data_IF_834931272368
#
_entry.id   IF_834931272368
#
_cell.length_a   1.000
_cell.length_b   1.000
_cell.length_c   1.000
_cell.angle_alpha   90.00
_cell.angle_beta   90.00
_cell.angle_gamma   90.00
#
_symmetry.space_group_name_H-M   'P 1'
#
loop_
_entity.id
_entity.type
_entity.pdbx_description
1 polymer ?
#
# COMPACT_ATOMS: atom_id res chain seq x y z
N UNK A 1 35.83 -16.67 -29.15
CA UNK A 1 35.97 -17.80 -30.12
C UNK A 1 35.58 -18.95 -29.25
N UNK A 2 34.54 -20.05 -28.55
CA UNK A 2 33.49 -20.12 -29.94
C UNK A 2 32.05 -20.39 -29.59
N UNK A 3 31.43 -21.05 -30.10
CA UNK A 3 29.32 -20.69 -29.65
C UNK A 3 29.12 -21.69 -29.69
N UNK A 4 28.49 -21.99 -28.57
CA UNK A 4 27.71 -23.27 -28.04
C UNK A 4 26.71 -23.33 -28.44
N UNK A 5 26.52 -24.21 -29.37
CA UNK A 5 25.83 -25.03 -29.92
C UNK A 5 23.88 -25.40 -29.79
N UNK A 6 23.48 -25.24 -30.65
CA UNK A 6 22.01 -25.26 -30.69
C UNK A 6 21.82 -27.16 -30.59
N UNK A 7 20.97 -27.25 -29.81
CA UNK A 7 20.54 -29.41 -30.06
C UNK A 7 18.96 -28.87 -30.61
N UNK A 8 19.02 -29.48 -31.53
CA UNK A 8 17.45 -30.01 -31.87
C UNK A 8 16.65 -30.79 -31.19
N UNK A 9 15.55 -30.87 -31.08
CA UNK A 9 14.65 -32.23 -30.88
C UNK A 9 13.01 -31.82 -31.36
N UNK A 10 12.60 -32.51 -32.45
CA UNK A 10 11.54 -32.52 -33.50
C UNK A 10 10.22 -32.53 -32.32
N UNK A 11 9.14 -31.46 -32.46
CA UNK A 11 7.69 -31.70 -32.16
C UNK A 11 6.82 -31.80 -32.97
N UNK A 12 6.43 -33.34 -33.57
CA UNK A 12 5.48 -33.33 -34.54
C UNK A 12 4.29 -32.93 -33.86
N UNK A 13 3.27 -32.23 -34.63
CA UNK A 13 2.11 -31.73 -33.79
C UNK A 13 1.23 -32.57 -34.60
N UNK A 14 0.68 -34.02 -33.89
CA UNK A 14 -0.59 -34.31 -34.43
C UNK A 14 -0.66 -36.28 -33.55
N UNK A 15 -0.78 -35.78 -32.60
CA UNK A 15 -1.50 -37.14 -32.10
C UNK A 15 -2.53 -37.10 -31.23
N UNK A 16 -3.76 -38.02 -32.00
CA UNK A 16 -5.29 -37.78 -31.01
C UNK A 16 -5.57 -38.86 -29.82
N UNK A 17 -4.33 -39.81 -29.45
CA UNK A 17 -4.80 -40.31 -28.14
C UNK A 17 -3.75 -40.04 -26.63
N UNK A 18 -3.83 -39.11 -26.58
CA UNK A 18 -3.58 -39.02 -25.04
C UNK A 18 -4.14 -39.37 -24.07
N UNK A 19 -4.93 -40.22 -23.75
CA UNK A 19 -5.38 -40.88 -22.71
C UNK A 19 -5.04 -41.54 -22.03
N UNK A 20 -4.21 -40.71 -20.83
CA UNK A 20 -3.29 -41.66 -19.93
C UNK A 20 -4.37 -42.29 -18.80
N UNK A 21 -4.13 -43.20 -18.66
CA UNK A 21 -5.48 -43.80 -18.04
C UNK A 21 -4.59 -43.95 -16.66
N UNK A 22 -5.01 -43.33 -15.59
CA UNK A 22 -4.63 -42.88 -13.57
C UNK A 22 -5.02 -44.44 -13.66
N UNK A 23 -4.56 -45.72 -12.93
CA UNK A 23 -4.79 -46.94 -11.85
C UNK A 23 -4.46 -46.17 -10.91
N UNK A 24 -5.54 -46.31 -10.12
CA UNK A 24 -5.57 -46.28 -8.61
C UNK A 24 -4.65 -46.75 -7.94
N UNK A 25 -3.43 -45.93 -7.58
CA UNK A 25 -2.33 -46.48 -6.49
C UNK A 25 -3.14 -45.86 -4.88
N UNK A 26 -3.97 -47.23 -4.76
CA UNK A 26 -4.23 -46.70 -3.03
C UNK A 26 -2.83 -46.39 -2.36
N UNK A 27 -3.17 -45.07 -1.21
CA UNK A 27 -1.87 -44.81 -1.10
C UNK A 27 -2.00 -45.44 0.27
N UNK A 28 -1.09 -45.74 1.37
CA UNK A 28 -1.10 -46.52 3.04
C UNK A 28 -1.28 -45.02 3.37
N UNK A 29 -2.54 -45.21 3.91
CA UNK A 29 -3.47 -43.52 5.10
C UNK A 29 -2.22 -44.43 6.32
N UNK A 30 -1.44 -43.31 6.34
CA UNK A 30 -0.72 -42.16 7.30
C UNK A 30 -2.06 -41.74 8.15
N UNK A 31 -2.36 -42.44 9.39
CA UNK A 31 -3.21 -41.50 9.90
C UNK A 31 -2.89 -40.07 10.56
N UNK A 32 -3.75 -39.40 9.90
CA UNK A 32 -3.44 -37.64 10.34
C UNK A 32 -3.88 -37.82 11.82
N UNK A 33 -3.34 -36.96 12.41
CA UNK A 33 -3.74 -37.02 14.19
C UNK A 33 -5.09 -36.00 13.80
N UNK A 34 -5.91 -36.41 14.61
CA UNK A 34 -6.87 -35.59 14.74
C UNK A 34 -7.09 -33.90 14.11
N UNK A 35 -7.14 -33.73 13.01
CA UNK A 35 -7.48 -32.40 12.18
C UNK A 35 -8.52 -31.49 12.97
N UNK A 36 -8.61 -31.33 14.03
CA UNK A 36 -9.55 -30.18 14.18
C UNK A 36 -9.48 -29.54 13.08
N UNK A 37 -10.20 -29.33 12.15
CA UNK A 37 -10.74 -28.39 11.12
C UNK A 37 -10.43 -26.56 12.17
N UNK A 38 -9.16 -26.46 11.63
CA UNK A 38 -8.70 -25.04 12.19
C UNK A 38 -10.09 -23.96 12.05
N UNK A 39 -10.66 -23.77 12.52
CA UNK A 39 -12.43 -22.76 12.97
C UNK A 39 -11.81 -21.91 11.72
N UNK A 40 -12.83 -22.02 11.08
CA UNK A 40 -13.26 -20.96 9.75
C UNK A 40 -12.07 -19.77 9.50
N UNK A 41 -11.02 -19.85 9.05
CA UNK A 41 -10.24 -18.35 9.53
C UNK A 41 -11.54 -17.59 8.95
N UNK A 42 -11.84 -16.75 9.91
CA UNK A 42 -12.94 -15.67 9.42
C UNK A 42 -11.43 -14.09 9.15
N UNK A 43 -11.13 -14.73 8.37
CA UNK A 43 -10.17 -13.68 7.49
C UNK A 43 -11.25 -11.95 7.56
N UNK A 44 -11.53 -11.05 8.25
CA UNK A 44 -12.23 -10.11 8.07
C UNK A 44 -11.80 -9.96 6.34
N UNK A 45 -12.91 -9.77 5.40
CA UNK A 45 -12.49 -8.79 4.44
C UNK A 45 -11.81 -7.60 4.64
N UNK A 46 -11.32 -6.84 3.77
CA UNK A 46 -11.00 -5.23 3.97
C UNK A 46 -12.41 -5.09 4.28
N UNK A 47 -12.47 -4.26 5.59
CA UNK A 47 -13.83 -3.40 5.95
C UNK A 47 -13.42 -2.15 4.61
N UNK A 48 -14.85 -2.25 3.87
CA UNK A 48 -15.03 -1.29 2.89
C UNK A 48 -15.78 -0.15 3.67
N UNK A 49 -15.06 1.03 3.39
CA UNK A 49 -15.73 2.34 4.39
C UNK A 49 -17.28 2.45 3.56
N UNK A 50 -18.29 2.99 4.39
CA UNK A 50 -19.12 2.95 4.11
C UNK A 50 -19.28 4.30 3.30
N UNK A 51 -20.08 4.41 1.93
CA UNK A 51 -19.87 5.25 1.06
C UNK A 51 -19.84 6.71 1.55
N UNK A 52 -20.69 6.95 2.82
CA UNK A 52 -20.97 7.80 3.57
C UNK A 52 -19.21 8.47 4.13
N UNK A 53 -18.56 7.28 4.99
CA UNK A 53 -17.28 7.16 5.45
C UNK A 53 -16.19 7.94 4.72
N UNK A 54 -16.41 6.86 3.09
CA UNK A 54 -15.82 7.43 2.32
C UNK A 54 -15.49 8.90 1.55
N UNK A 55 -16.95 9.09 1.47
CA UNK A 55 -16.99 11.07 0.97
C UNK A 55 -16.49 12.01 2.42
N UNK A 56 -16.75 11.26 3.02
CA UNK A 56 -16.12 12.37 4.88
C UNK A 56 -14.23 12.30 4.60
N UNK A 57 -13.77 11.02 4.82
CA UNK A 57 -12.62 11.10 4.19
C UNK A 57 -12.09 11.34 3.11
N UNK A 58 -12.68 12.06 1.98
CA UNK A 58 -12.51 12.66 0.49
C UNK A 58 -12.74 14.20 1.05
N UNK A 59 -13.24 14.57 1.97
CA UNK A 59 -13.46 15.95 2.35
C UNK A 59 -12.74 16.81 2.99
N UNK A 60 -12.39 15.60 3.79
CA UNK A 60 -10.79 15.91 4.92
C UNK A 60 -10.04 15.94 4.12
N UNK A 61 -9.44 14.53 3.71
CA UNK A 61 -8.32 15.22 2.96
C UNK A 61 -7.96 16.08 1.66
N UNK A 62 -9.42 16.52 0.71
CA UNK A 62 -9.86 17.59 0.43
C UNK A 62 -8.79 19.42 0.96
N UNK A 63 -9.71 19.61 1.81
CA UNK A 63 -9.41 20.71 3.25
C UNK A 63 -7.69 19.91 3.34
N UNK A 64 -7.23 19.04 4.00
CA UNK A 64 -5.72 18.98 4.01
C UNK A 64 -4.94 19.36 3.08
N UNK A 65 -5.18 18.91 1.51
CA UNK A 65 -4.57 19.49 1.13
C UNK A 65 -4.80 21.05 0.39
N UNK A 66 -5.73 21.42 0.56
CA UNK A 66 -6.07 23.11 0.72
C UNK A 66 -4.87 23.89 1.69
N UNK A 67 -4.99 23.53 2.80
CA UNK A 67 -4.40 23.50 4.03
C UNK A 67 -2.43 23.61 3.34
N UNK A 68 -2.38 22.75 3.19
CA UNK A 68 -0.69 22.29 2.20
C UNK A 68 -0.10 23.64 0.98
N UNK A 69 -2.01 23.69 0.31
CA UNK A 69 -1.65 24.75 -0.21
C UNK A 69 -1.23 26.24 0.16
N UNK A 70 -1.48 26.26 1.57
CA UNK A 70 -1.01 27.75 2.02
C UNK A 70 0.33 27.73 2.46
N UNK A 71 0.96 26.37 2.83
CA UNK A 71 2.61 26.73 3.03
C UNK A 71 3.25 27.04 1.71
N UNK A 72 4.12 27.15 2.56
CA UNK A 72 5.57 26.87 1.62
C UNK A 72 5.80 25.60 0.04
N UNK A 73 6.13 26.56 -0.53
CA UNK A 73 5.75 24.99 -1.80
C UNK A 73 7.30 23.69 -1.29
N UNK A 74 7.87 23.92 -0.51
CA UNK A 74 8.67 23.00 0.37
C UNK A 74 8.03 22.19 1.03
N UNK A 75 7.66 23.12 2.20
CA UNK A 75 6.90 22.44 3.30
C UNK A 75 5.80 21.84 3.31
N UNK A 76 4.72 22.37 1.93
CA UNK A 76 3.77 21.40 1.75
C UNK A 76 4.07 20.25 0.97
N UNK A 77 4.88 20.21 -0.07
CA UNK A 77 5.73 18.78 -0.62
C UNK A 77 6.50 17.72 0.27
N UNK A 78 6.94 18.48 1.40
CA UNK A 78 7.60 17.54 2.52
C UNK A 78 6.30 16.96 3.48
N UNK A 79 5.41 17.81 3.98
CA UNK A 79 4.04 16.80 4.30
C UNK A 79 3.27 16.13 3.20
N UNK A 80 3.43 16.48 2.43
CA UNK A 80 2.74 15.92 1.37
C UNK A 80 2.97 14.20 0.89
N UNK A 81 4.36 14.50 0.64
CA UNK A 81 5.29 13.23 0.85
C UNK A 81 5.14 12.11 2.30
N UNK A 82 5.58 12.92 3.60
CA UNK A 82 5.25 12.14 4.44
C UNK A 82 3.90 11.76 4.91
N UNK A 83 2.93 12.25 4.81
CA UNK A 83 1.62 11.87 5.31
C UNK A 83 0.46 11.16 4.12
N UNK A 84 0.71 11.85 2.82
CA UNK A 84 -0.09 11.00 1.65
C UNK A 84 0.41 9.67 0.68
N UNK A 85 1.96 9.93 0.79
CA UNK A 85 2.62 8.78 0.49
C UNK A 85 3.34 7.71 1.23
N UNK A 86 3.11 8.03 2.73
CA UNK A 86 4.00 7.40 4.00
C UNK A 86 5.66 7.23 3.59
N UNK A 87 6.18 8.45 3.02
CA UNK A 87 7.99 8.23 2.80
C UNK A 87 8.49 8.06 4.16
N UNK A 88 9.30 7.68 4.23
CA UNK A 88 10.37 7.84 5.30
C UNK A 88 11.59 9.47 4.89
N UNK A 89 11.37 10.24 5.95
CA UNK A 89 12.72 11.04 5.99
C UNK A 89 13.95 11.08 5.31
N UNK A 90 14.60 9.65 5.02
CA UNK A 90 15.24 9.11 4.43
C UNK A 90 15.03 9.60 2.72
N UNK A 91 13.59 8.90 2.57
CA UNK A 91 13.21 8.68 0.89
C UNK A 91 12.48 10.16 0.65
N UNK A 92 12.44 11.37 1.46
CA UNK A 92 11.90 12.25 0.96
C UNK A 92 13.13 13.11 1.12
N UNK A 93 14.21 13.32 1.93
CA UNK A 93 15.79 13.78 1.77
C UNK A 93 16.25 13.22 0.22
N UNK A 94 16.27 12.30 -0.31
CA UNK A 94 16.55 11.48 -1.28
C UNK A 94 15.83 12.68 -2.35
N UNK A 95 14.49 12.40 -2.64
CA UNK A 95 13.87 12.79 -3.61
C UNK A 95 14.15 14.32 -3.73
N UNK A 96 14.48 14.95 -3.04
CA UNK A 96 14.32 16.74 -2.49
C UNK A 96 15.90 17.52 -2.59
N UNK A 97 17.08 15.86 -2.89
CA UNK A 97 18.24 16.37 -2.71
C UNK A 97 18.42 17.06 -1.92
N UNK A 98 17.93 16.90 -0.38
CA UNK A 98 18.27 17.29 0.87
C UNK A 98 18.78 15.93 1.92
N UNK A 99 19.45 16.69 3.18
CA UNK A 99 19.61 15.45 4.17
C UNK A 99 18.20 15.08 4.81
N UNK A 100 17.98 14.12 5.41
CA UNK A 100 16.67 14.01 6.22
C UNK A 100 16.62 14.83 7.42
N UNK A 101 17.73 15.14 8.19
CA UNK A 101 17.73 16.00 9.29
C UNK A 101 17.29 17.42 8.83
N UNK A 102 17.09 17.88 7.40
CA UNK A 102 17.05 18.72 7.11
C UNK A 102 15.47 19.42 6.72
N UNK A 103 14.77 17.73 6.22
CA UNK A 103 13.48 17.29 5.83
C UNK A 103 12.54 17.48 7.42
N UNK A 104 13.70 17.28 8.60
CA UNK A 104 12.78 16.95 10.00
C UNK A 104 12.82 18.87 10.59
N UNK A 105 13.48 19.54 10.00
CA UNK A 105 13.55 20.84 10.21
C UNK A 105 12.42 21.46 9.37
N UNK A 106 12.12 21.37 8.30
CA UNK A 106 10.77 21.85 7.45
C UNK A 106 9.50 21.40 7.84
N UNK A 107 9.54 19.44 8.05
CA UNK A 107 8.50 19.42 8.95
C UNK A 107 8.10 19.80 9.64
N UNK A 108 8.68 20.32 11.14
CA UNK A 108 8.96 21.19 12.76
C UNK A 108 8.20 22.20 12.20
N UNK A 109 8.55 23.10 11.51
CA UNK A 109 8.59 24.36 10.99
C UNK A 109 7.06 24.36 10.22
N UNK A 110 7.05 23.77 9.17
CA UNK A 110 5.62 23.43 8.52
C UNK A 110 4.38 23.14 9.54
N UNK A 111 4.59 21.83 10.62
CA UNK A 111 3.74 21.58 11.46
C UNK A 111 3.54 22.78 12.18
N UNK A 112 4.27 23.71 12.83
CA UNK A 112 3.87 24.91 14.20
C UNK A 112 3.12 26.20 13.30
N UNK A 113 3.30 26.06 12.00
CA UNK A 113 2.48 26.61 11.10
C UNK A 113 1.13 26.06 11.27
N UNK A 114 0.99 25.26 10.95
CA UNK A 114 -0.36 24.86 10.51
C UNK A 114 -1.20 24.90 11.97
N UNK A 115 -0.26 24.08 12.96
CA UNK A 115 -0.82 24.53 14.45
C UNK A 115 -1.13 25.86 15.09
N UNK A 116 -1.08 26.72 14.03
CA UNK A 116 -1.73 28.01 14.52
C UNK A 116 -3.11 28.33 14.37
N UNK A 117 -3.68 29.23 15.60
CA UNK A 117 -5.27 28.87 15.83
C UNK A 117 -6.08 29.40 14.44
N UNK A 118 -5.35 30.10 13.91
CA UNK A 118 -5.85 31.02 12.76
C UNK A 118 -5.94 29.97 11.83
N UNK A 119 -5.05 29.18 11.44
CA UNK A 119 -5.20 28.06 10.43
C UNK A 119 -5.93 27.19 10.62
N UNK A 120 -6.21 26.04 12.20
CA UNK A 120 -6.15 25.19 12.44
C UNK A 120 -7.99 25.22 12.55
N UNK A 121 -8.34 26.34 13.22
CA UNK A 121 -9.91 26.57 13.11
C UNK A 121 -10.48 26.20 11.65
N UNK A 122 -9.91 26.40 10.63
CA UNK A 122 -10.91 25.63 9.01
C UNK A 122 -10.85 24.11 9.20
N UNK A 123 -9.95 23.20 9.56
CA UNK A 123 -9.84 22.09 10.19
C UNK A 123 -10.34 21.30 11.02
N UNK A 124 -10.63 22.28 12.39
CA UNK A 124 -11.03 21.65 13.82
C UNK A 124 -12.83 21.87 13.67
N UNK A 125 -13.19 22.63 12.83
CA UNK A 125 -14.31 22.42 12.56
C UNK A 125 -15.08 20.95 12.04
N UNK A 126 -14.55 20.84 10.95
CA UNK A 126 -14.58 19.19 10.33
C UNK A 126 -14.47 18.03 11.04
N UNK A 127 -13.43 18.25 12.33
CA UNK A 127 -13.35 17.25 13.48
C UNK A 127 -14.14 17.57 14.13
N UNK A 128 -14.74 18.59 14.70
CA UNK A 128 -15.62 18.44 15.70
C UNK A 128 -17.05 18.32 15.53
N UNK A 129 -17.36 18.21 14.43
CA UNK A 129 -18.42 17.82 13.96
C UNK A 129 -18.87 16.47 13.77
N UNK A 130 -18.01 15.00 13.71
CA UNK A 130 -17.52 13.85 13.93
C UNK A 130 -17.73 12.97 15.35
N UNK A 131 -18.42 13.73 16.26
CA UNK A 131 -18.56 13.14 17.86
C UNK A 131 -20.30 13.75 18.21
#
# INVERSE_FOLDING_TARGET
>A
MKASEFITENRTPDDPDNRTTWRHHHLPTTKMPDEEEPMGLDLPGPELDSPEEFAGGLDLNQDMLDLLKTLEEREGNVLYMRFFQDLTLEQVGKAMGISGQRVRQIEAKALRKIRHPSRTNHIRTHLSSEN
#
